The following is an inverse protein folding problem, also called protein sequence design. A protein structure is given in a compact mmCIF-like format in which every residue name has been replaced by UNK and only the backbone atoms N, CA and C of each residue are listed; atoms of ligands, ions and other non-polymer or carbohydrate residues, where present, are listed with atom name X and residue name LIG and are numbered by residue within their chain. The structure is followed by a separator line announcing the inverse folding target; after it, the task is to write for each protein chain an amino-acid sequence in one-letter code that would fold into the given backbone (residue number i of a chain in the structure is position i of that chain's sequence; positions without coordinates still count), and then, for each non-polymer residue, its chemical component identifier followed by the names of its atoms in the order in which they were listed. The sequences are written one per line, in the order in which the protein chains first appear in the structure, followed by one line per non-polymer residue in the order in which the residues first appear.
data_IF_633407060417
#
_entry.id   IF_633407060417
#
_cell.length_a   1.000
_cell.length_b   1.000
_cell.length_c   1.000
_cell.angle_alpha   90.00
_cell.angle_beta   90.00
_cell.angle_gamma   90.00
#
_symmetry.space_group_name_H-M   'P 1'
#
loop_
_entity.id
_entity.type
_entity.pdbx_description
1 polymer ?
#
# COMPACT_ATOMS: atom_id res chain seq x y z
N UNK A 1 9.65 -13.96 -64.08
CA UNK A 1 8.89 -14.51 -62.97
C UNK A 1 9.81 -14.07 -61.66
N UNK A 2 9.49 -13.07 -60.57
CA UNK A 2 10.16 -12.39 -59.46
C UNK A 2 9.31 -12.86 -58.10
N UNK A 3 9.39 -14.17 -57.74
CA UNK A 3 8.77 -14.11 -56.32
C UNK A 3 8.79 -13.54 -55.39
N UNK A 4 7.53 -12.48 -54.73
CA UNK A 4 7.86 -11.51 -53.96
C UNK A 4 7.81 -12.45 -52.79
N UNK A 5 8.46 -12.25 -51.87
CA UNK A 5 8.68 -12.76 -50.60
C UNK A 5 8.38 -11.97 -49.23
N UNK A 6 7.24 -11.85 -49.19
CA UNK A 6 6.08 -11.96 -47.90
C UNK A 6 6.43 -11.70 -46.24
N UNK A 7 7.29 -10.83 -46.07
CA UNK A 7 7.99 -11.29 -44.59
C UNK A 7 6.66 -10.39 -43.60
N UNK A 8 6.27 -11.65 -43.09
CA UNK A 8 5.28 -10.82 -41.57
C UNK A 8 5.84 -10.96 -39.88
N UNK A 9 6.01 -9.90 -40.20
CA UNK A 9 6.66 -9.23 -38.66
C UNK A 9 5.68 -9.34 -37.50
N UNK A 10 5.37 -10.51 -37.10
CA UNK A 10 4.66 -11.00 -35.66
C UNK A 10 5.56 -10.21 -34.96
N UNK A 11 4.62 -9.02 -34.11
CA UNK A 11 5.08 -8.56 -33.51
C UNK A 11 4.31 -9.48 -32.23
N UNK A 12 4.82 -9.76 -31.40
CA UNK A 12 4.72 -10.27 -29.83
C UNK A 12 4.07 -9.19 -28.89
N UNK A 13 2.94 -9.07 -28.84
CA UNK A 13 2.47 -7.53 -27.56
C UNK A 13 3.12 -8.73 -26.00
N UNK A 14 3.74 -9.18 -26.07
CA UNK A 14 3.79 -9.53 -24.41
C UNK A 14 3.07 -8.68 -23.33
N UNK A 15 2.18 -8.91 -23.27
CA UNK A 15 1.05 -8.31 -21.98
C UNK A 15 2.19 -8.13 -20.50
N UNK A 16 3.28 -6.85 -20.46
CA UNK A 16 3.81 -6.91 -19.34
C UNK A 16 2.67 -6.54 -18.19
N UNK A 17 2.72 -7.66 -17.21
CA UNK A 17 1.46 -7.41 -16.33
C UNK A 17 2.21 -6.14 -15.86
N UNK A 18 2.02 -4.93 -15.68
CA UNK A 18 2.16 -4.06 -14.63
C UNK A 18 1.47 -4.23 -13.86
N UNK A 19 1.55 -5.66 -12.61
CA UNK A 19 0.93 -5.48 -11.19
C UNK A 19 0.31 -4.31 -10.70
N UNK A 20 -0.78 -4.02 -10.63
CA UNK A 20 -1.73 -3.10 -10.43
C UNK A 20 -2.24 -3.05 -9.14
N UNK A 21 -2.12 -2.21 -8.52
CA UNK A 21 -2.91 -2.04 -6.77
C UNK A 21 -4.18 -1.00 -7.07
N UNK A 22 -5.26 -1.43 -5.61
CA UNK A 22 -6.06 -0.31 -5.44
C UNK A 22 -5.50 -0.01 -4.31
N UNK A 23 -5.44 1.35 -4.41
CA UNK A 23 -5.58 2.36 -3.42
C UNK A 23 -6.84 2.29 -2.51
N UNK A 24 -6.96 2.87 -1.46
CA UNK A 24 -8.29 3.27 -0.42
C UNK A 24 -7.72 4.08 0.66
N UNK A 25 -8.14 5.07 0.87
CA UNK A 25 -7.65 5.62 2.60
C UNK A 25 -9.15 5.12 3.46
N UNK A 26 -8.69 5.57 4.45
CA UNK A 26 -10.25 5.30 5.59
C UNK A 26 -9.29 5.44 7.21
N UNK A 27 -10.88 6.30 7.60
CA UNK A 27 -10.37 6.65 9.27
C UNK A 27 -11.05 5.72 9.92
N UNK A 28 -9.79 4.99 10.59
CA UNK A 28 -9.78 3.90 11.84
C UNK A 28 -10.01 3.63 12.99
N UNK A 29 -11.20 3.53 13.60
CA UNK A 29 -11.31 4.20 14.88
C UNK A 29 -10.51 3.76 15.67
N UNK A 30 -10.03 4.11 16.76
CA UNK A 30 -9.38 3.42 18.04
C UNK A 30 -10.04 3.67 19.20
N UNK A 31 -9.71 2.76 19.98
CA UNK A 31 -10.69 2.39 21.12
C UNK A 31 -10.43 3.53 22.42
N UNK A 32 -10.35 4.47 21.98
CA UNK A 32 -11.30 5.72 22.88
C UNK A 32 -11.91 6.99 21.90
N UNK A 33 -12.03 6.26 20.82
CA UNK A 33 -13.02 6.54 19.60
C UNK A 33 -12.61 7.92 18.65
N UNK A 34 -11.30 8.08 18.58
CA UNK A 34 -10.70 9.36 17.79
C UNK A 34 -10.32 8.49 16.28
N UNK A 35 -9.92 8.65 15.26
CA UNK A 35 -9.62 7.93 14.50
C UNK A 35 -8.36 8.19 13.49
N UNK A 36 -7.86 7.32 13.52
CA UNK A 36 -6.35 7.57 12.31
C UNK A 36 -6.39 7.46 10.90
N UNK A 37 -5.73 8.21 10.53
CA UNK A 37 -5.99 8.33 8.82
C UNK A 37 -4.84 7.09 8.16
N UNK A 38 -5.31 6.23 7.39
CA UNK A 38 -4.74 4.61 6.67
C UNK A 38 -5.07 4.37 5.62
N UNK A 39 -4.08 4.47 4.89
CA UNK A 39 -3.99 4.11 3.25
C UNK A 39 -4.13 2.16 2.87
N UNK A 40 -4.97 1.85 2.29
CA UNK A 40 -4.57 0.84 2.14
C UNK A 40 -4.25 0.41 0.33
N UNK A 41 -3.00 -0.35 0.40
CA UNK A 41 -2.87 -0.95 -1.12
C UNK A 41 -3.04 -1.79 -1.25
N UNK A 42 -4.03 -2.68 -1.92
CA UNK A 42 -4.44 -4.18 -2.14
C UNK A 42 -3.76 -4.60 -3.45
N UNK A 43 -3.14 -5.36 -3.50
CA UNK A 43 -2.65 -6.24 -4.68
C UNK A 43 -3.97 -6.53 -5.84
N UNK A 44 -4.09 -5.73 -7.38
CA UNK A 44 -5.22 -6.82 -7.74
C UNK A 44 -4.37 -8.12 -8.62
N UNK A 45 -5.70 -8.87 -9.09
CA UNK A 45 -5.12 -9.77 -10.37
C UNK A 45 -4.66 -10.91 -9.59
N UNK A 46 -4.85 -11.38 -8.14
CA UNK A 46 -5.01 -12.43 -7.01
C UNK A 46 -6.46 -13.04 -7.54
N UNK A 47 -6.16 -14.39 -7.95
CA UNK A 47 -7.03 -15.57 -7.68
C UNK A 47 -8.05 -15.75 -6.06
N UNK A 48 -7.07 -15.58 -5.23
CA UNK A 48 -7.61 -15.66 -3.61
C UNK A 48 -7.96 -14.37 -3.09
N UNK A 49 -8.97 -14.92 -2.70
CA UNK A 49 -9.65 -13.66 -1.78
C UNK A 49 -9.32 -13.31 -0.71
N UNK A 50 -8.12 -13.54 -0.17
CA UNK A 50 -7.26 -13.10 1.06
C UNK A 50 -5.85 -12.82 0.92
N UNK A 51 -5.18 -11.88 0.91
CA UNK A 51 -3.76 -11.78 0.80
C UNK A 51 -3.27 -11.28 2.66
N UNK A 52 -1.73 -11.87 2.86
CA UNK A 52 -1.32 -11.03 4.16
C UNK A 52 -1.03 -10.06 4.09
N UNK A 53 -0.99 -9.53 4.92
CA UNK A 53 -0.84 -7.81 5.56
C UNK A 53 0.49 -7.30 5.63
N UNK A 54 1.25 -6.50 5.48
CA UNK A 54 2.41 -5.63 6.26
C UNK A 54 1.78 -4.41 6.83
N UNK A 55 1.65 -3.51 8.26
CA UNK A 55 1.41 -2.61 8.65
C UNK A 55 2.55 -1.84 9.01
N UNK A 56 2.77 -0.18 7.96
CA UNK A 56 3.67 0.24 8.81
C UNK A 56 2.57 1.47 9.32
N UNK A 57 3.35 1.94 10.66
CA UNK A 57 3.14 3.42 11.65
C UNK A 57 3.90 4.09 11.62
N UNK A 58 3.44 5.55 10.76
CA UNK A 58 4.38 6.27 10.84
C UNK A 58 4.21 7.78 11.15
N UNK A 59 5.03 8.50 11.78
CA UNK A 59 4.62 10.01 12.31
C UNK A 59 4.64 11.38 11.16
N UNK A 60 5.64 10.37 9.82
CA UNK A 60 6.20 11.38 8.41
C UNK A 60 5.30 11.28 7.78
N UNK A 61 4.62 10.71 7.74
CA UNK A 61 3.23 10.72 6.67
C UNK A 61 3.18 9.51 5.61
N UNK A 62 2.00 9.25 5.71
CA UNK A 62 1.95 8.16 4.84
C UNK A 62 2.14 8.32 3.11
N UNK A 63 1.82 10.38 2.69
CA UNK A 63 1.84 10.10 1.61
C UNK A 63 3.18 9.85 0.88
N UNK A 64 4.34 10.05 2.21
CA UNK A 64 5.88 10.20 1.81
C UNK A 64 6.23 8.94 1.07
N UNK A 65 5.46 7.51 1.55
CA UNK A 65 6.33 6.09 1.07
C UNK A 65 6.00 6.05 -0.53
N UNK A 66 7.39 5.85 -1.10
CA UNK A 66 7.83 5.26 -2.08
C UNK A 66 7.43 4.59 -2.92
N UNK A 67 6.89 4.69 -4.28
CA UNK A 67 6.18 3.87 -5.28
C UNK A 67 6.95 2.67 -5.51
N UNK A 68 8.29 2.44 -5.14
CA UNK A 68 8.73 1.42 -4.91
C UNK A 68 8.91 0.13 -3.68
N UNK A 69 8.08 0.63 -2.77
CA UNK A 69 8.23 0.06 -1.61
C UNK A 69 7.00 -0.21 -1.64
N UNK A 70 5.93 0.15 -2.22
CA UNK A 70 4.41 0.00 -2.31
C UNK A 70 4.44 -1.12 -3.68
N UNK A 71 5.15 -1.23 -4.22
CA UNK A 71 5.43 -2.73 -5.70
C UNK A 71 6.15 -3.36 -5.05
N UNK A 72 6.86 -2.94 -4.13
CA UNK A 72 7.86 -4.34 -3.72
C UNK A 72 6.68 -4.86 -2.57
N UNK A 73 5.97 -4.46 -1.61
CA UNK A 73 4.66 -5.84 -1.16
C UNK A 73 4.02 -5.78 -1.73
N UNK A 74 3.21 -5.03 -2.80
CA UNK A 74 2.27 -5.48 -3.65
C UNK A 74 2.35 -6.17 -4.74
N UNK A 75 3.34 -5.87 -5.87
CA UNK A 75 3.58 -6.99 -6.72
C UNK A 75 4.79 -7.56 -7.05
N UNK A 76 5.73 -7.38 -5.95
CA UNK A 76 6.61 -8.51 -6.38
C UNK A 76 6.38 -9.73 -5.03
N UNK A 77 5.64 -9.93 -3.70
CA UNK A 77 5.18 -10.47 -2.54
C UNK A 77 3.57 -10.93 -2.39
N UNK A 78 2.98 -9.92 -3.20
CA UNK A 78 1.75 -9.96 -3.22
C UNK A 78 0.87 -9.92 -1.69
N UNK A 79 1.48 -8.85 -0.58
CA UNK A 79 1.07 -8.51 0.16
C UNK A 79 0.19 -7.44 -0.22
N UNK A 80 -0.88 -6.94 0.69
CA UNK A 80 -1.26 -5.87 1.06
C UNK A 80 -0.62 -4.89 1.85
N UNK A 81 -0.19 -3.93 1.23
CA UNK A 81 0.36 -2.57 2.32
C UNK A 81 -0.58 -1.64 3.25
N UNK A 82 -0.38 -1.48 4.61
CA UNK A 82 -1.60 -0.61 5.26
C UNK A 82 -0.29 0.22 5.66
N UNK A 83 -0.59 1.65 5.38
CA UNK A 83 0.20 2.72 6.04
C UNK A 83 -0.74 3.67 6.45
N UNK A 84 -0.42 3.61 8.45
CA UNK A 84 -0.89 4.85 9.04
C UNK A 84 -0.45 6.08 9.69
N UNK A 85 -1.06 6.96 9.48
CA UNK A 85 -0.27 8.02 10.62
C UNK A 85 -1.06 7.76 11.73
N UNK A 86 0.52 8.53 12.70
CA UNK A 86 0.09 7.95 13.95
C UNK A 86 -0.55 8.84 14.48
N UNK A 87 -1.05 8.88 16.11
CA UNK A 87 -1.79 9.66 16.78
C UNK A 87 -1.39 11.33 16.34
N UNK A 88 -2.33 11.97 16.17
CA UNK A 88 -2.14 13.57 16.03
C UNK A 88 -1.14 13.62 15.26
N UNK A 89 -0.97 12.97 13.87
CA UNK A 89 0.17 13.13 13.13
C UNK A 89 -1.04 13.39 11.63
N UNK A 90 -0.36 14.22 10.39
CA UNK A 90 -1.20 14.71 9.58
C UNK A 90 -2.50 14.91 9.75
N UNK A 91 -3.26 13.78 9.17
CA UNK A 91 -5.19 13.95 9.52
C UNK A 91 -5.36 13.06 10.40
N UNK A 92 -4.76 12.52 11.04
CA UNK A 92 -4.29 11.65 12.26
C UNK A 92 -5.37 12.36 13.37
N UNK A 93 -6.71 12.04 13.97
CA UNK A 93 -7.13 12.58 15.26
C UNK A 93 -5.91 12.41 16.58
N UNK A 94 -6.21 13.11 17.37
CA UNK A 94 -5.50 13.13 18.51
C UNK A 94 -4.34 13.60 19.29
N UNK A 95 -3.59 13.48 20.02
CA UNK A 95 -2.08 14.57 20.69
C UNK A 95 -1.39 13.52 20.12
N UNK A 96 0.05 14.17 19.32
CA UNK A 96 1.25 13.54 19.16
C UNK A 96 2.08 13.09 20.51
N UNK A 97 2.41 12.18 20.28
CA UNK A 97 3.17 11.91 21.77
C UNK A 97 4.90 11.96 21.58
N UNK A 98 5.32 11.75 20.31
CA UNK A 98 6.28 12.37 20.10
C UNK A 98 7.23 11.15 20.39
N UNK A 99 7.25 10.05 20.04
CA UNK A 99 7.83 9.15 20.03
C UNK A 99 7.31 7.94 21.72
N UNK A 100 6.83 8.36 22.54
CA UNK A 100 6.48 7.70 23.66
C UNK A 100 5.78 6.88 23.55
N UNK A 101 4.56 6.71 23.06
CA UNK A 101 3.72 6.00 22.26
C UNK A 101 3.52 5.52 21.16
N UNK A 102 2.29 4.84 20.58
CA UNK A 102 2.66 4.32 19.24
C UNK A 102 3.43 3.23 18.73
N UNK A 103 4.12 2.67 19.31
CA UNK A 103 5.21 2.00 19.31
C UNK A 103 5.05 0.45 20.09
N UNK A 104 5.96 -0.19 20.36
CA UNK A 104 5.77 -1.64 21.05
C UNK A 104 5.75 -0.63 23.09
N UNK A 105 4.55 -1.39 23.32
CA UNK A 105 4.35 -0.95 24.70
C UNK A 105 2.57 -1.18 25.08
N UNK A 106 2.46 -0.50 26.24
CA UNK A 106 1.11 -0.72 26.51
C UNK A 106 0.27 0.32 25.86
N UNK A 107 0.62 1.66 25.04
CA UNK A 107 -0.23 2.30 24.08
C UNK A 107 0.05 2.33 22.80
N UNK A 108 -0.04 0.94 22.46
CA UNK A 108 0.53 0.36 21.05
C UNK A 108 -0.39 1.59 19.89
N UNK A 109 -1.12 2.48 19.93
CA UNK A 109 -2.25 3.20 19.36
C UNK A 109 -1.91 4.53 20.17
N UNK A 110 -0.99 5.05 21.03
CA UNK A 110 -1.31 6.39 21.47
C UNK A 110 -2.22 6.59 22.66
N UNK A 111 -3.02 5.18 22.71
CA UNK A 111 -3.75 5.18 24.39
C UNK A 111 -3.71 4.23 24.89
#
# INVERSE_FOLDING_TARGET
MKKMMTVIIGIVLTANTVFTYTKSTHMVKMRDGINLETDVYLPEGLDSTSVPAVLIRTPYGRERQKPELIAAFTDSSSYALVIQDTRGQHSSEGIDSVFLDDAWGDKKDGY
#
